data_IF_232828236958
#
_entry.id   IF_232828236958
#
_cell.length_a   1.000
_cell.length_b   1.000
_cell.length_c   1.000
_cell.angle_alpha   90.00
_cell.angle_beta   90.00
_cell.angle_gamma   90.00
#
_symmetry.space_group_name_H-M   'P 1'
#
loop_
_entity.id
_entity.type
_entity.pdbx_description
1 polymer ?
#
# COMPACT_ATOMS: atom_id res chain seq x y z
N UNK A 1 6.32 91.79 6.31
CA UNK A 1 6.10 91.00 4.82
C UNK A 1 6.50 89.88 5.05
N UNK A 2 5.66 88.83 5.22
CA UNK A 2 5.86 87.76 4.33
C UNK A 2 6.91 86.78 5.31
N UNK A 3 6.80 85.12 5.75
CA UNK A 3 5.86 84.67 5.43
C UNK A 3 6.25 83.67 7.18
N UNK A 4 5.66 82.71 7.48
CA UNK A 4 4.22 81.67 7.23
C UNK A 4 5.06 80.66 7.14
N UNK A 5 5.12 79.09 8.04
CA UNK A 5 4.07 78.53 8.45
C UNK A 5 4.76 76.95 8.31
N UNK A 6 4.24 76.15 9.10
CA UNK A 6 4.04 74.52 9.06
C UNK A 6 5.61 73.78 9.62
N UNK A 7 5.55 73.43 10.70
CA UNK A 7 4.70 72.26 11.31
C UNK A 7 5.18 71.09 10.53
N UNK A 8 6.41 70.03 10.40
CA UNK A 8 6.16 68.90 10.84
C UNK A 8 8.02 67.73 11.21
N UNK A 9 7.45 67.47 12.41
CA UNK A 9 8.29 66.21 12.94
C UNK A 9 10.13 66.55 12.47
N UNK A 10 10.43 66.94 13.70
CA UNK A 10 10.77 65.65 14.59
C UNK A 10 10.87 64.55 14.50
N UNK A 11 11.26 64.16 13.07
CA UNK A 11 12.18 62.92 13.11
C UNK A 11 13.33 62.75 14.04
N UNK A 12 13.03 62.52 14.93
CA UNK A 12 13.78 62.38 16.49
C UNK A 12 14.12 61.22 15.89
N UNK A 13 15.66 60.90 15.80
CA UNK A 13 16.32 59.08 15.78
C UNK A 13 15.34 58.54 16.93
N UNK A 14 14.19 57.99 16.08
CA UNK A 14 13.84 57.20 17.05
C UNK A 14 13.89 55.71 15.85
N UNK A 15 15.27 55.33 15.56
CA UNK A 15 16.17 54.22 15.86
C UNK A 15 15.71 53.55 17.27
N UNK A 16 14.47 53.23 17.29
CA UNK A 16 13.43 52.33 17.89
C UNK A 16 15.00 51.41 17.87
N UNK A 17 15.86 50.55 18.98
CA UNK A 17 16.48 49.74 19.14
C UNK A 17 15.89 48.60 19.02
N UNK A 18 15.34 47.85 18.35
CA UNK A 18 14.93 47.02 17.54
C UNK A 18 16.41 46.21 17.86
N UNK A 19 16.68 45.87 18.96
CA UNK A 19 17.57 44.60 19.55
C UNK A 19 16.67 44.06 19.10
N UNK A 20 16.97 43.05 17.52
CA UNK A 20 16.89 41.82 17.54
C UNK A 20 17.82 41.17 18.38
N UNK A 21 17.06 40.58 19.80
CA UNK A 21 17.94 40.01 20.74
C UNK A 21 17.82 38.61 19.87
N UNK A 22 19.11 38.01 19.39
CA UNK A 22 19.50 37.00 18.95
C UNK A 22 19.61 35.73 20.59
N UNK A 23 18.33 36.28 21.39
CA UNK A 23 18.19 35.20 22.56
C UNK A 23 17.04 34.24 21.96
N UNK A 24 16.96 33.96 20.85
CA UNK A 24 16.51 32.42 20.26
C UNK A 24 17.08 31.42 20.54
N UNK A 25 17.31 31.00 21.54
CA UNK A 25 17.77 29.81 22.49
C UNK A 25 16.97 28.50 21.34
N UNK A 26 17.56 28.06 20.00
CA UNK A 26 16.69 27.25 19.42
C UNK A 26 16.76 26.07 20.44
N UNK A 27 15.74 25.15 20.81
CA UNK A 27 16.15 23.84 21.86
C UNK A 27 16.04 23.14 21.07
N UNK A 28 17.11 22.09 21.41
CA UNK A 28 17.74 21.39 20.25
C UNK A 28 16.62 20.13 20.28
N UNK A 29 15.95 19.58 19.68
CA UNK A 29 14.75 18.38 19.34
C UNK A 29 15.54 17.02 19.94
N UNK A 30 14.60 16.75 20.33
CA UNK A 30 14.64 14.84 20.57
C UNK A 30 14.13 14.27 19.16
N UNK A 31 14.91 12.72 18.95
CA UNK A 31 14.24 12.49 17.67
C UNK A 31 13.78 10.90 18.22
N UNK A 32 12.54 10.50 17.39
CA UNK A 32 12.05 9.31 17.37
C UNK A 32 12.92 9.25 15.58
N UNK A 33 13.16 7.72 15.74
CA UNK A 33 13.48 6.64 14.55
C UNK A 33 12.40 5.03 14.55
N UNK A 34 11.52 5.44 13.21
CA UNK A 34 11.44 4.49 12.68
C UNK A 34 11.77 4.16 11.44
N UNK A 35 12.46 2.38 11.84
CA UNK A 35 13.06 1.98 10.63
C UNK A 35 12.27 0.71 9.46
N UNK A 36 11.30 0.66 10.46
CA UNK A 36 9.91 -0.76 10.21
C UNK A 36 9.11 -0.56 10.30
N UNK A 37 8.05 -1.34 10.25
CA UNK A 37 6.74 -2.48 10.94
C UNK A 37 7.42 -3.92 11.05
N UNK A 38 6.96 -3.97 11.92
CA UNK A 38 7.00 -5.67 12.10
C UNK A 38 5.51 -6.25 12.08
N UNK A 39 5.10 -7.26 10.99
CA UNK A 39 3.68 -8.13 10.96
C UNK A 39 4.25 -9.02 12.09
N UNK A 40 3.35 -8.91 12.86
CA UNK A 40 3.36 -10.28 13.87
C UNK A 40 2.75 -11.19 13.34
N UNK A 41 3.54 -12.21 13.87
CA UNK A 41 3.70 -13.67 13.16
C UNK A 41 4.50 -14.12 11.66
N UNK A 42 4.91 -12.83 11.43
CA UNK A 42 6.35 -12.80 10.50
C UNK A 42 7.43 -13.57 11.20
N UNK A 43 7.85 -14.83 11.04
CA UNK A 43 9.22 -15.15 11.84
C UNK A 43 10.27 -15.10 10.69
N UNK A 44 10.51 -15.06 9.96
CA UNK A 44 11.54 -15.17 8.51
C UNK A 44 11.41 -14.65 7.48
N UNK A 45 12.27 -13.77 6.86
CA UNK A 45 12.18 -13.14 5.24
C UNK A 45 13.03 -13.43 4.59
N UNK A 46 13.21 -14.81 4.24
CA UNK A 46 13.90 -15.21 3.63
C UNK A 46 13.15 -16.18 2.52
N UNK A 47 12.65 -15.65 1.17
CA UNK A 47 11.57 -16.36 -0.06
C UNK A 47 12.70 -17.77 -0.40
N UNK A 48 11.39 -18.60 -0.80
CA UNK A 48 10.18 -18.51 -0.82
C UNK A 48 9.74 -18.57 0.88
N UNK A 49 8.99 -17.49 1.62
CA UNK A 49 8.33 -17.54 2.73
C UNK A 49 7.74 -18.86 3.57
N UNK A 50 7.35 -18.92 4.60
CA UNK A 50 6.54 -19.87 4.80
C UNK A 50 5.11 -19.51 4.90
N UNK A 51 4.13 -20.65 4.59
CA UNK A 51 2.76 -20.16 4.39
C UNK A 51 2.12 -19.55 5.07
N UNK A 52 2.66 -19.03 6.54
CA UNK A 52 2.06 -18.28 7.76
C UNK A 52 2.25 -17.04 7.60
N UNK A 53 3.43 -16.60 6.49
CA UNK A 53 3.95 -15.68 6.51
C UNK A 53 3.01 -14.36 5.93
N UNK A 54 2.86 -13.27 6.52
CA UNK A 54 2.31 -12.06 5.69
C UNK A 54 2.73 -11.27 5.09
N UNK A 55 2.45 -10.95 4.06
CA UNK A 55 3.85 -9.95 3.13
C UNK A 55 2.88 -8.53 3.18
N UNK A 56 3.79 -7.88 3.33
CA UNK A 56 3.45 -6.51 4.06
C UNK A 56 4.36 -5.33 2.92
N UNK A 57 4.05 -4.19 2.48
CA UNK A 57 4.62 -3.60 2.10
C UNK A 57 4.28 -1.99 2.68
N UNK A 58 4.50 -1.35 3.78
CA UNK A 58 4.09 -0.62 4.51
C UNK A 58 5.60 0.34 4.01
N UNK A 59 5.31 1.69 3.81
CA UNK A 59 5.90 2.14 3.35
C UNK A 59 6.12 3.67 4.35
N UNK A 60 4.97 3.83 4.63
CA UNK A 60 5.04 5.34 5.91
C UNK A 60 4.61 4.92 7.21
N UNK A 61 4.54 5.87 7.61
CA UNK A 61 4.35 6.27 9.05
C UNK A 61 3.32 7.25 9.45
N UNK A 62 2.05 6.68 9.67
CA UNK A 62 0.96 8.02 9.96
C UNK A 62 1.28 8.25 11.61
N UNK A 63 1.96 9.41 12.28
CA UNK A 63 2.16 9.86 13.39
C UNK A 63 1.77 10.62 14.35
N UNK A 64 1.10 10.18 15.69
CA UNK A 64 0.15 11.30 16.43
C UNK A 64 0.75 11.05 17.74
N UNK A 65 1.12 12.19 18.58
CA UNK A 65 1.30 12.26 20.06
C UNK A 65 0.94 12.83 20.56
N UNK A 66 0.27 12.52 21.83
CA UNK A 66 -0.66 12.49 23.11
C UNK A 66 -2.07 13.46 22.10
N UNK A 67 -2.54 12.61 21.24
CA UNK A 67 -3.62 12.95 20.16
C UNK A 67 -3.45 14.36 19.16
N UNK A 68 -2.35 14.62 19.09
CA UNK A 68 -2.06 16.07 18.12
C UNK A 68 -1.33 14.96 16.90
N UNK A 69 -1.38 15.74 15.57
CA UNK A 69 -0.96 15.24 14.23
C UNK A 69 0.39 15.30 14.56
N UNK A 70 1.35 14.83 14.38
CA UNK A 70 3.08 15.50 14.07
C UNK A 70 2.89 15.39 12.65
N UNK A 71 2.56 14.24 11.81
CA UNK A 71 2.68 14.04 10.50
C UNK A 71 2.84 12.77 9.83
N UNK A 72 3.06 12.76 8.18
CA UNK A 72 3.02 11.28 8.07
C UNK A 72 4.74 11.66 6.91
N UNK A 73 5.70 10.11 7.36
CA UNK A 73 6.26 9.72 7.46
C UNK A 73 6.80 8.66 6.44
N UNK A 74 7.47 8.77 5.45
CA UNK A 74 8.32 7.46 4.49
C UNK A 74 9.30 6.72 5.64
N UNK A 75 9.09 5.60 5.51
CA UNK A 75 10.21 5.22 6.52
C UNK A 75 11.20 4.02 5.51
N UNK A 76 12.56 4.39 6.03
CA UNK A 76 12.79 4.64 7.13
C UNK A 76 13.31 6.23 7.43
N UNK A 77 12.50 6.59 8.81
CA UNK A 77 12.60 7.84 9.05
C UNK A 77 12.95 8.01 10.41
N UNK A 78 13.45 9.74 10.74
CA UNK A 78 13.64 10.53 12.15
C UNK A 78 13.04 11.40 11.60
N UNK A 79 12.25 11.59 12.87
CA UNK A 79 11.12 12.44 13.06
C UNK A 79 11.56 13.16 14.45
N UNK A 80 11.96 15.14 14.28
CA UNK A 80 12.40 15.43 15.03
C UNK A 80 10.75 15.66 16.14
N UNK A 81 11.14 15.71 17.73
CA UNK A 81 10.41 16.06 18.54
C UNK A 81 10.58 17.33 19.34
N UNK A 82 9.89 17.78 19.48
CA UNK A 82 10.14 19.47 20.82
C UNK A 82 9.23 19.06 21.93
N UNK A 83 10.43 18.83 23.33
CA UNK A 83 10.43 18.40 24.27
C UNK A 83 10.97 17.33 24.96
N UNK A 84 10.95 17.74 26.21
CA UNK A 84 11.22 16.00 27.24
C UNK A 84 10.04 15.48 27.79
N UNK A 85 10.14 14.26 28.29
CA UNK A 85 9.46 13.56 29.20
C UNK A 85 8.46 12.30 28.70
N UNK A 86 7.54 11.82 28.78
CA UNK A 86 6.68 10.79 28.23
C UNK A 86 5.50 11.22 27.69
N UNK A 87 5.61 10.90 26.69
CA UNK A 87 4.06 10.78 25.24
C UNK A 87 3.84 9.43 24.76
N UNK A 88 2.29 9.41 24.41
CA UNK A 88 1.36 8.78 23.96
C UNK A 88 1.85 8.73 22.61
N UNK A 89 2.15 7.93 21.75
CA UNK A 89 2.40 7.79 20.32
C UNK A 89 1.13 6.90 19.53
N UNK A 90 0.52 6.83 18.60
CA UNK A 90 0.06 6.30 17.99
C UNK A 90 0.70 6.94 16.65
N UNK A 91 0.76 5.54 15.67
CA UNK A 91 1.85 5.18 14.57
C UNK A 91 1.05 4.01 13.79
N UNK A 92 0.01 4.83 13.03
CA UNK A 92 -0.89 3.98 11.94
C UNK A 92 0.29 3.62 10.50
N UNK A 93 0.40 2.17 10.59
CA UNK A 93 0.85 1.66 8.79
C UNK A 93 0.21 2.38 7.52
N UNK A 94 1.18 2.87 6.64
CA UNK A 94 0.62 3.47 5.67
C UNK A 94 1.17 3.14 4.17
N UNK A 95 0.07 2.73 3.34
CA UNK A 95 0.86 2.43 2.39
C UNK A 95 0.83 3.36 1.11
N UNK A 96 1.35 2.70 -0.47
CA UNK A 96 0.80 3.48 -1.66
C UNK A 96 -0.05 2.55 -2.20
N UNK A 97 -1.30 3.11 -2.09
CA UNK A 97 -2.70 2.78 -3.08
C UNK A 97 -2.22 2.40 -4.04
N UNK A 98 -2.41 1.55 -4.64
CA UNK A 98 -2.57 1.12 -6.24
C UNK A 98 -1.20 1.52 -6.81
N UNK A 99 -0.15 1.05 -5.54
CA UNK A 99 1.21 1.35 -6.31
C UNK A 99 1.81 2.90 -6.34
N UNK A 100 0.50 4.14 -6.67
CA UNK A 100 0.92 5.29 -6.68
C UNK A 100 1.36 5.92 -5.84
N UNK A 101 2.60 6.95 -5.71
CA UNK A 101 3.44 7.39 -4.95
C UNK A 101 2.81 8.70 -4.41
N UNK A 102 1.75 9.34 -5.10
CA UNK A 102 0.95 10.35 -4.34
C UNK A 102 -0.32 9.99 -3.50
N UNK A 103 -0.82 8.64 -3.48
CA UNK A 103 -2.05 8.11 -3.10
C UNK A 103 -1.43 7.32 -1.79
N UNK A 104 -0.89 8.11 -0.72
CA UNK A 104 -0.26 7.58 0.53
C UNK A 104 -1.87 7.43 1.53
N UNK A 105 -1.89 6.43 1.72
CA UNK A 105 -3.17 6.13 2.76
C UNK A 105 -2.88 5.59 3.99
N UNK A 106 -3.03 5.68 5.03
CA UNK A 106 -3.12 4.77 6.45
C UNK A 106 -3.79 3.24 5.87
N UNK A 107 -3.30 2.43 6.27
CA UNK A 107 -3.91 0.72 5.55
C UNK A 107 -5.34 0.55 6.66
N UNK A 108 -6.36 0.75 5.96
CA UNK A 108 -7.47 0.24 6.95
C UNK A 108 -8.06 -0.67 7.83
N UNK A 109 -6.81 -1.71 6.88
CA UNK A 109 -7.37 -3.23 7.78
C UNK A 109 -6.15 -3.60 9.25
N UNK A 110 -4.99 -2.83 8.98
CA UNK A 110 -4.28 -2.90 9.72
C UNK A 110 -4.27 -2.51 11.49
N UNK A 111 -3.81 -3.00 12.40
CA UNK A 111 -3.90 -2.56 13.80
C UNK A 111 -2.80 -1.39 14.00
N UNK A 112 -3.05 0.08 14.87
CA UNK A 112 -2.24 0.84 15.26
C UNK A 112 -1.29 0.53 16.24
N UNK A 113 -0.12 1.20 15.93
CA UNK A 113 1.22 0.55 17.28
C UNK A 113 0.16 1.83 17.77
N UNK A 114 0.18 1.49 19.46
CA UNK A 114 0.16 2.38 20.25
C UNK A 114 0.97 2.07 22.00
N UNK A 115 2.10 3.40 21.91
CA UNK A 115 3.01 3.11 23.03
C UNK A 115 3.38 4.68 23.94
N UNK A 116 3.51 4.57 25.02
CA UNK A 116 4.20 5.46 25.79
C UNK A 116 5.69 5.54 25.94
N UNK A 117 6.20 6.45 25.58
CA UNK A 117 7.46 6.62 25.11
C UNK A 117 8.11 7.89 25.53
N UNK A 118 9.24 7.89 26.41
CA UNK A 118 10.57 8.68 27.16
C UNK A 118 11.00 9.10 26.01
N UNK A 119 10.90 10.88 26.02
CA UNK A 119 12.03 11.35 25.02
C UNK A 119 12.76 12.09 25.41
N UNK A 120 13.93 11.86 25.26
CA UNK A 120 15.21 12.81 26.28
C UNK A 120 16.06 13.81 25.33
N UNK A 121 16.21 15.34 26.11
CA UNK A 121 16.87 15.81 25.15
C UNK A 121 18.37 15.32 24.67
N UNK A 122 18.43 15.76 23.32
CA UNK A 122 19.62 15.46 22.51
C UNK A 122 19.93 13.70 22.12
N UNK A 123 18.39 12.87 22.45
CA UNK A 123 18.70 11.75 22.22
C UNK A 123 17.21 10.83 20.78
N UNK A 124 18.37 10.25 20.74
CA UNK A 124 16.86 9.93 19.21
C UNK A 124 16.05 8.43 20.39
N UNK A 125 15.25 8.30 20.48
CA UNK A 125 14.57 6.68 20.69
C UNK A 125 13.85 6.01 19.34
N UNK A 126 14.50 4.88 19.33
CA UNK A 126 14.19 3.50 18.28
C UNK A 126 12.95 3.60 18.80
N UNK A 127 11.98 2.76 17.63
CA UNK A 127 10.53 2.36 17.46
C UNK A 127 10.71 1.28 16.70
N UNK A 128 9.87 0.40 17.34
CA UNK A 128 9.96 -0.74 16.06
C UNK A 128 8.25 -1.11 16.39
N UNK A 129 7.98 -0.45 15.81
CA UNK A 129 5.82 -0.73 15.15
C UNK A 129 5.68 -1.94 15.01
N UNK A 130 5.11 -2.96 15.88
CA UNK A 130 4.16 -4.06 15.42
C UNK A 130 2.68 -3.41 14.50
N UNK A 131 2.66 -4.66 13.98
CA UNK A 131 1.28 -4.51 13.30
C UNK A 131 0.58 -5.80 12.91
N UNK A 132 -0.41 -5.65 12.78
CA UNK A 132 -1.30 -7.45 12.37
C UNK A 132 -2.55 -6.90 11.62
N UNK A 133 -3.22 -7.42 11.19
CA UNK A 133 -4.90 -7.52 10.25
C UNK A 133 -5.98 -7.36 12.07
N UNK A 134 -6.05 -6.18 11.89
CA UNK A 134 -7.36 -5.99 12.68
C UNK A 134 -8.55 -7.24 13.04
N UNK A 135 -8.88 -7.33 14.22
CA UNK A 135 -9.91 -8.25 14.30
C UNK A 135 -10.88 -8.68 13.63
N UNK A 136 -11.79 -7.75 13.51
CA UNK A 136 -12.74 -7.60 12.02
C UNK A 136 -12.50 -7.64 10.74
N UNK A 137 -11.16 -7.47 10.31
CA UNK A 137 -10.86 -8.02 8.66
C UNK A 137 -11.72 -9.32 8.53
N UNK A 138 -11.99 -9.22 7.07
CA UNK A 138 -12.33 -10.50 6.02
C UNK A 138 -11.04 -10.60 5.39
N UNK A 139 -10.87 -11.80 5.30
CA UNK A 139 -10.27 -12.11 3.83
C UNK A 139 -10.71 -13.21 2.91
N UNK A 140 -11.41 -13.34 1.65
CA UNK A 140 -11.51 -13.80 0.67
C UNK A 140 -10.37 -14.21 0.28
N UNK A 141 -9.86 -15.43 -0.18
CA UNK A 141 -8.98 -16.45 -0.33
C UNK A 141 -7.39 -16.48 0.22
N UNK A 142 -7.59 -16.37 1.63
CA UNK A 142 -6.64 -16.36 2.82
C UNK A 142 -5.45 -17.74 2.53
N UNK A 143 -6.35 -18.54 1.98
CA UNK A 143 -5.34 -20.05 1.47
C UNK A 143 -5.24 -20.22 0.29
N UNK A 144 -6.51 -20.19 -0.56
CA UNK A 144 -6.26 -20.63 -1.90
C UNK A 144 -5.67 -19.63 -2.73
N UNK A 145 -5.78 -18.16 -2.52
CA UNK A 145 -4.69 -17.82 -3.07
C UNK A 145 -3.03 -17.79 -2.75
N UNK A 146 -2.45 -18.47 -2.34
CA UNK A 146 -1.42 -18.94 -2.34
C UNK A 146 -1.56 -20.21 -3.10
N UNK A 147 -2.24 -20.61 -4.20
CA UNK A 147 -1.97 -21.71 -4.45
C UNK A 147 -1.77 -22.92 -4.28
N UNK A 148 -1.49 -23.25 -3.15
CA UNK A 148 -1.59 -24.63 -2.24
C UNK A 148 -2.22 -26.18 -2.49
N UNK A 149 -3.27 -25.63 -3.37
CA UNK A 149 -4.56 -26.57 -3.28
C UNK A 149 -3.69 -27.80 -3.58
N UNK A 150 -4.41 -28.74 -3.44
CA UNK A 150 -4.45 -30.06 -4.31
C UNK A 150 -4.64 -29.90 -5.75
N UNK A 151 -3.38 -30.87 -6.18
CA UNK A 151 -3.89 -31.21 -7.85
C UNK A 151 -3.29 -29.49 -8.41
N UNK A 152 -3.57 -29.59 -9.74
CA UNK A 152 -3.30 -28.47 -10.36
C UNK A 152 -4.68 -27.39 -10.26
N UNK A 153 -5.87 -27.00 -8.84
CA UNK A 153 -6.72 -26.47 -8.33
C UNK A 153 -6.36 -25.23 -8.38
N UNK A 154 -6.97 -24.26 -8.85
CA UNK A 154 -7.18 -22.84 -8.75
C UNK A 154 -8.25 -22.18 -8.64
N UNK A 155 -7.71 -20.61 -8.04
CA UNK A 155 -9.01 -20.06 -8.27
C UNK A 155 -9.96 -19.21 -8.82
N UNK A 156 -8.63 -18.95 -10.34
CA UNK A 156 -8.56 -18.90 -11.26
C UNK A 156 -9.41 -19.11 -12.74
N UNK A 157 -9.44 -18.68 -13.44
CA UNK A 157 -9.73 -19.42 -14.80
C UNK A 157 -9.52 -18.74 -15.92
N UNK A 158 -9.30 -19.42 -17.01
CA UNK A 158 -8.87 -18.38 -18.48
C UNK A 158 -10.05 -18.78 -18.86
N UNK A 159 -10.48 -17.02 -19.69
CA UNK A 159 -11.63 -17.30 -20.73
C UNK A 159 -11.31 -17.77 -22.05
N UNK A 160 -12.85 -17.50 -22.80
CA UNK A 160 -12.82 -17.67 -24.07
C UNK A 160 -12.24 -17.44 -24.80
N UNK A 161 -11.82 -16.20 -24.80
CA UNK A 161 -10.60 -15.49 -25.44
C UNK A 161 -9.39 -15.30 -25.51
N UNK A 162 -9.17 -16.15 -24.14
CA UNK A 162 -7.48 -16.41 -24.19
C UNK A 162 -7.05 -17.33 -24.74
N UNK A 163 -5.46 -16.88 -25.32
CA UNK A 163 -5.16 -18.43 -26.32
C UNK A 163 -4.00 -19.11 -25.01
N UNK A 164 -3.79 -18.64 -24.00
CA UNK A 164 -2.88 -19.18 -23.03
C UNK A 164 -3.67 -19.67 -21.94
N UNK A 165 -3.18 -20.38 -21.06
CA UNK A 165 -3.76 -20.35 -19.39
C UNK A 165 -2.99 -20.92 -18.58
N UNK A 166 -3.04 -20.27 -17.09
CA UNK A 166 -2.29 -20.41 -16.17
C UNK A 166 -2.06 -21.88 -16.17
N UNK A 167 -0.40 -21.93 -15.31
CA UNK A 167 -0.37 -23.37 -14.65
C UNK A 167 0.25 -22.42 -13.20
N UNK A 168 0.23 -23.75 -12.40
CA UNK A 168 0.38 -23.61 -10.61
C UNK A 168 2.03 -24.10 -10.76
N UNK A 169 3.23 -23.90 -10.71
CA UNK A 169 4.36 -24.20 -10.42
C UNK A 169 5.35 -24.14 -9.00
N UNK A 170 6.77 -24.89 -9.24
CA UNK A 170 7.08 -24.61 -7.95
C UNK A 170 8.68 -24.11 -7.98
N UNK A 171 9.00 -23.75 -8.73
CA UNK A 171 10.29 -22.89 -9.14
C UNK A 171 10.58 -21.42 -8.70
N UNK A 172 9.20 -20.88 -8.95
CA UNK A 172 9.24 -19.21 -8.74
C UNK A 172 8.48 -18.73 -7.97
N UNK A 173 8.81 -18.79 -6.66
CA UNK A 173 7.87 -19.10 -5.33
C UNK A 173 7.85 -17.95 -4.79
N UNK A 174 7.02 -17.25 -4.31
CA UNK A 174 6.86 -16.10 -2.91
C UNK A 174 6.70 -16.89 -2.10
N UNK A 175 5.89 -17.59 -1.42
CA UNK A 175 5.35 -18.13 -0.27
C UNK A 175 4.52 -19.38 -0.61
N UNK A 176 5.09 -20.51 0.73
CA UNK A 176 4.82 -21.97 0.23
C UNK A 176 5.90 -22.51 -0.66
N UNK A 177 5.31 -23.57 -1.10
CA UNK A 177 5.61 -24.73 -2.45
C UNK A 177 5.27 -23.84 -3.90
N UNK A 178 4.38 -22.91 -4.01
CA UNK A 178 3.64 -22.86 -5.72
C UNK A 178 3.26 -21.66 -5.52
N UNK A 179 3.06 -21.34 -6.88
CA UNK A 179 2.89 -20.18 -7.65
C UNK A 179 2.13 -20.41 -8.16
N UNK A 180 0.81 -19.17 -9.02
CA UNK A 180 0.59 -19.32 -10.32
C UNK A 180 1.64 -18.38 -11.55
N UNK A 181 1.77 -18.88 -12.29
CA UNK A 181 2.66 -18.91 -13.77
C UNK A 181 1.75 -18.78 -14.81
N UNK A 182 2.12 -17.18 -15.94
CA UNK A 182 1.45 -17.78 -17.00
C UNK A 182 2.77 -17.28 -18.32
N UNK A 183 3.01 -18.32 -19.07
CA UNK A 183 3.50 -18.14 -20.19
C UNK A 183 3.36 -17.99 -21.48
N UNK A 184 3.89 -16.90 -21.96
CA UNK A 184 3.34 -16.13 -23.67
C UNK A 184 4.51 -16.29 -24.17
N UNK A 185 4.21 -16.84 -25.68
CA UNK A 185 5.23 -16.93 -26.44
C UNK A 185 4.83 -16.49 -28.23
N UNK A 186 5.42 -16.70 -29.52
CA UNK A 186 5.13 -16.01 -30.24
C UNK A 186 3.72 -16.82 -30.78
N UNK A 187 3.47 -17.90 -30.16
CA UNK A 187 2.30 -18.53 -30.53
C UNK A 187 1.03 -18.31 -30.09
N UNK A 188 1.05 -18.17 -28.37
CA UNK A 188 0.78 -18.25 -27.51
C UNK A 188 0.37 -16.36 -26.73
N UNK A 189 -0.08 -15.91 -27.37
CA UNK A 189 0.36 -14.53 -27.17
C UNK A 189 -0.48 -13.78 -26.56
N UNK A 190 -1.67 -13.83 -25.87
CA UNK A 190 -2.66 -13.36 -25.19
C UNK A 190 -3.13 -14.15 -23.86
N UNK A 191 -3.19 -13.82 -22.37
CA UNK A 191 -3.84 -14.37 -21.68
C UNK A 191 -5.13 -13.52 -21.07
N UNK A 192 -5.91 -14.27 -21.04
CA UNK A 192 -7.31 -13.57 -20.31
C UNK A 192 -7.45 -14.47 -18.99
N UNK A 193 -7.43 -14.25 -17.74
CA UNK A 193 -7.62 -15.26 -16.87
C UNK A 193 -8.90 -14.60 -15.58
N UNK A 194 -9.53 -14.67 -14.78
CA UNK A 194 -10.43 -14.23 -14.08
C UNK A 194 -10.41 -14.96 -12.52
N UNK A 195 -11.79 -14.70 -11.48
CA UNK A 195 -11.83 -15.77 -10.65
C UNK A 195 -12.64 -16.79 -11.17
N UNK A 196 -12.90 -17.47 -10.76
CA UNK A 196 -13.69 -18.79 -10.98
C UNK A 196 -15.50 -18.46 -10.31
N UNK A 197 -15.41 -18.10 -8.91
CA UNK A 197 -16.56 -17.60 -8.87
C UNK A 197 -16.84 -16.40 -8.30
N UNK A 198 -18.13 -16.26 -8.85
CA UNK A 198 -18.54 -14.87 -8.71
C UNK A 198 -18.73 -14.57 -7.34
N UNK A 199 -18.16 -12.80 -6.53
CA UNK A 199 -17.71 -12.46 -5.67
C UNK A 199 -19.22 -10.98 -5.08
N UNK A 200 -19.21 -11.20 -4.02
CA UNK A 200 -19.89 -10.26 -3.55
C UNK A 200 -18.72 -8.72 -3.04
N UNK A 201 -18.80 -8.00 -3.29
CA UNK A 201 -17.87 -6.96 -2.91
C UNK A 201 -18.24 -5.66 -2.20
N UNK A 202 -18.15 -5.48 -0.62
CA UNK A 202 -18.26 -4.32 -0.02
C UNK A 202 -17.35 -2.89 -1.13
N UNK A 203 -17.74 -1.66 -0.73
CA UNK A 203 -17.03 -0.95 -1.02
C UNK A 203 -15.52 -0.78 -0.23
N UNK A 204 -15.59 -0.82 0.94
CA UNK A 204 -14.07 -1.27 1.82
C UNK A 204 -13.47 -2.55 1.02
N UNK A 205 -13.11 -2.90 0.23
CA UNK A 205 -12.05 -3.81 -0.38
C UNK A 205 -11.23 -3.82 -0.61
N UNK A 206 -10.16 -4.14 -0.85
CA UNK A 206 -8.50 -4.38 -1.15
C UNK A 206 -8.51 -5.11 -1.71
N UNK A 207 -7.82 -5.70 -2.86
CA UNK A 207 -7.20 -6.58 -3.79
C UNK A 207 -5.71 -6.27 -3.49
N UNK A 208 -5.28 -7.69 -2.58
CA UNK A 208 -3.60 -7.60 -1.69
C UNK A 208 -2.93 -8.85 -3.05
N UNK A 209 -1.61 -8.80 -3.52
CA UNK A 209 -1.05 -9.81 -3.88
C UNK A 209 0.33 -9.26 -4.47
N UNK A 210 1.02 -10.41 -4.49
CA UNK A 210 2.38 -10.75 -4.58
C UNK A 210 2.66 -11.12 -6.58
N UNK A 211 3.34 -10.20 -6.96
CA UNK A 211 3.66 -10.57 -8.51
C UNK A 211 4.79 -10.33 -8.71
N UNK A 212 5.22 -10.90 -9.71
CA UNK A 212 6.97 -10.80 -10.37
C UNK A 212 6.59 -11.01 -12.04
N UNK A 213 6.77 -10.31 -12.70
CA UNK A 213 6.84 -9.86 -14.24
C UNK A 213 7.70 -9.89 -15.17
N UNK A 214 8.06 -9.85 -16.50
CA UNK A 214 8.51 -9.55 -17.20
C UNK A 214 7.41 -9.00 -18.61
N UNK A 215 6.52 -9.17 -17.83
CA UNK A 215 5.76 -7.94 -19.16
C UNK A 215 4.61 -7.02 -18.08
N UNK A 216 4.29 -6.33 -18.61
CA UNK A 216 3.37 -5.42 -18.20
C UNK A 216 1.81 -5.89 -18.24
N UNK A 217 0.97 -6.12 -17.29
CA UNK A 217 -0.26 -6.76 -17.17
C UNK A 217 -1.59 -6.10 -16.88
N UNK A 218 -2.79 -6.33 -16.55
CA UNK A 218 -3.52 -5.15 -16.41
C UNK A 218 -4.49 -5.94 -15.35
N UNK A 219 -5.09 -5.18 -14.21
CA UNK A 219 -5.76 -5.77 -13.68
C UNK A 219 -7.20 -4.72 -13.68
N UNK A 220 -8.47 -5.73 -13.16
CA UNK A 220 -10.22 -4.97 -13.41
C UNK A 220 -10.84 -5.82 -12.79
N UNK A 221 -11.96 -5.29 -12.78
CA UNK A 221 -13.19 -6.40 -12.68
C UNK A 221 -14.21 -6.38 -13.73
N UNK A 222 -14.74 -7.55 -13.65
CA UNK A 222 -16.25 -7.61 -14.37
C UNK A 222 -17.12 -7.50 -13.74
N UNK A 223 -18.20 -6.65 -13.99
CA UNK A 223 -19.23 -6.69 -13.12
C UNK A 223 -20.31 -7.17 -14.20
N UNK A 224 -20.91 -8.27 -12.84
CA UNK A 224 -22.46 -9.05 -13.80
C UNK A 224 -23.62 -8.35 -13.00
N UNK A 225 -24.36 -7.30 -13.89
CA UNK A 225 -25.38 -7.06 -13.32
C UNK A 225 -26.90 -7.38 -13.38
N UNK A 226 -28.05 -6.95 -12.81
CA UNK A 226 -29.14 -7.78 -12.59
C UNK A 226 -29.66 -8.30 -13.65
N UNK A 227 -29.15 -7.75 -15.09
CA UNK A 227 -29.93 -8.28 -16.29
C UNK A 227 -28.78 -9.74 -17.02
N UNK A 228 -27.91 -9.82 -15.91
CA UNK A 228 -26.73 -10.90 -16.71
C UNK A 228 -25.94 -10.03 -17.82
N UNK A 229 -25.81 -8.87 -17.47
CA UNK A 229 -24.95 -8.16 -18.82
C UNK A 229 -23.56 -7.51 -18.23
N UNK A 230 -22.63 -8.80 -18.77
CA UNK A 230 -20.76 -8.48 -18.17
C UNK A 230 -20.38 -7.30 -18.35
N UNK A 231 -19.75 -6.11 -17.56
CA UNK A 231 -19.42 -5.08 -18.21
C UNK A 231 -17.58 -5.03 -17.18
N UNK A 232 -16.94 -5.01 -18.22
CA UNK A 232 -15.37 -5.04 -17.85
C UNK A 232 -15.04 -3.47 -17.44
N UNK A 233 -14.33 -3.75 -16.96
CA UNK A 233 -13.54 -2.52 -15.95
C UNK A 233 -12.13 -2.62 -15.67
N UNK A 234 -11.22 -1.85 -16.50
CA UNK A 234 -9.91 -1.74 -15.85
C UNK A 234 -9.77 -0.86 -14.91
N UNK A 235 -8.80 -1.11 -13.87
CA UNK A 235 -8.27 -0.74 -12.19
C UNK A 235 -6.52 -0.02 -12.80
N UNK A 236 -6.01 -0.86 -13.42
CA UNK A 236 -4.44 -0.51 -13.48
C UNK A 236 -3.91 -1.41 -13.93
N UNK A 237 -2.84 -0.86 -14.65
CA UNK A 237 -1.58 -1.44 -15.55
C UNK A 237 -0.63 -1.88 -14.55
N UNK A 238 -0.13 -3.02 -14.19
CA UNK A 238 0.96 -3.44 -13.40
C UNK A 238 1.96 -3.04 -14.65
N UNK A 239 3.27 -3.04 -14.16
CA UNK A 239 4.63 -2.62 -15.24
C UNK A 239 5.58 -4.28 -14.34
N UNK A 240 6.18 -4.12 -15.48
CA UNK A 240 6.99 -5.40 -15.39
C UNK A 240 8.19 -5.11 -13.95
N UNK A 241 8.72 -6.35 -13.11
CA UNK A 241 9.64 -6.69 -11.89
C UNK A 241 10.28 -7.55 -11.97
N UNK A 242 11.51 -7.49 -12.58
CA UNK A 242 12.50 -8.77 -11.88
C UNK A 242 12.15 -9.43 -10.16
N UNK A 243 12.12 -8.56 -9.57
CA UNK A 243 11.32 -8.88 -7.90
C UNK A 243 10.32 -9.28 -7.34
N UNK A 244 10.07 -9.64 -7.03
CA UNK A 244 8.30 -9.94 -6.26
C UNK A 244 8.21 -8.53 -5.56
N UNK A 245 7.01 -8.25 -6.33
CA UNK A 245 6.42 -7.08 -5.12
C UNK A 245 4.77 -7.55 -4.61
N UNK A 246 5.16 -6.63 -3.44
CA UNK A 246 3.36 -6.65 -2.92
C UNK A 246 2.91 -5.35 -3.09
N UNK A 247 1.66 -5.41 -3.81
CA UNK A 247 0.51 -4.30 -3.86
C UNK A 247 -0.79 -4.60 -3.33
N UNK A 248 -0.84 -3.34 -2.87
CA UNK A 248 -2.71 -3.36 -2.84
C UNK A 248 -3.54 -2.33 -3.58
N UNK A 249 -4.68 -2.68 -4.18
CA UNK A 249 -5.09 -2.67 -5.01
C UNK A 249 -6.72 -2.25 -4.48
N UNK A 250 -7.19 -0.65 -4.25
CA UNK A 250 -8.42 -0.19 -3.65
C UNK A 250 -9.44 -0.51 -5.10
N UNK A 251 -10.87 -1.43 -4.87
CA UNK A 251 -11.43 -1.65 -5.41
C UNK A 251 -12.47 -0.93 -5.12
N UNK A 252 -12.61 0.04 -4.64
CA UNK A 252 -13.88 0.86 -4.39
C UNK A 252 -14.35 1.63 -5.22
N UNK A 253 -13.29 2.47 -5.76
CA UNK A 253 -13.99 3.24 -7.53
C UNK A 253 -14.30 2.11 -8.17
N UNK A 254 -14.52 0.71 -8.87
CA UNK A 254 -14.77 -0.01 -9.53
C UNK A 254 -16.13 -0.16 -9.42
N UNK A 255 -16.03 -1.22 -7.63
CA UNK A 255 -17.37 -1.83 -7.43
C UNK A 255 -18.36 -0.50 -6.98
N UNK A 256 -18.21 1.08 -7.11
CA UNK A 256 -19.09 2.25 -7.23
C UNK A 256 -19.99 1.97 -8.78
N UNK A 257 -19.35 1.16 -9.78
CA UNK A 257 -20.05 1.47 -10.36
C UNK A 257 -21.55 0.16 -10.78
N UNK A 258 -21.06 -0.52 -10.22
CA UNK A 258 -21.43 -1.56 -10.10
C UNK A 258 -23.13 -1.22 -8.97
N UNK A 259 -24.29 -2.11 -8.76
CA UNK A 259 -25.41 -1.84 -7.64
C UNK A 259 -25.36 -3.08 -6.80
N UNK A 260 -26.40 -2.84 -5.86
CA UNK A 260 -26.45 -3.92 -4.51
C UNK A 260 -26.70 -5.02 -5.05
N UNK A 261 -27.18 -5.66 -6.15
CA UNK A 261 -27.47 -6.88 -6.56
C UNK A 261 -26.28 -7.19 -7.42
N UNK A 262 -25.70 -6.27 -7.69
CA UNK A 262 -23.94 -6.84 -8.77
C UNK A 262 -22.81 -7.49 -7.99
N UNK A 263 -22.52 -8.42 -9.51
CA UNK A 263 -21.52 -10.00 -8.55
C UNK A 263 -20.23 -8.74 -9.76
N UNK A 264 -19.51 -9.54 -9.12
CA UNK A 264 -17.89 -8.90 -9.18
C UNK A 264 -17.05 -10.31 -9.49
N UNK A 265 -16.23 -10.44 -10.37
CA UNK A 265 -15.06 -11.27 -10.95
C UNK A 265 -14.06 -10.40 -11.05
N UNK A 266 -12.97 -10.72 -10.41
CA UNK A 266 -11.41 -10.01 -11.00
C UNK A 266 -10.95 -10.45 -11.92
N UNK A 267 -10.64 -9.57 -12.99
CA UNK A 267 -9.72 -10.43 -14.12
C UNK A 267 -8.09 -9.69 -13.77
N UNK A 268 -7.22 -10.58 -14.72
CA UNK A 268 -5.76 -10.34 -15.21
C UNK A 268 -5.72 -10.45 -16.33
N UNK A 269 -5.44 -9.85 -17.40
CA UNK A 269 -4.97 -9.86 -18.58
C UNK A 269 -3.44 -9.19 -19.36
N UNK A 270 -3.26 -9.89 -20.39
CA UNK A 270 -1.56 -9.64 -20.89
C UNK A 270 -1.28 -10.15 -22.07
N UNK A 271 -0.23 -9.19 -22.75
CA UNK A 271 0.27 -9.67 -24.22
C UNK A 271 1.48 -9.67 -24.28
N UNK A 272 1.51 -10.63 -25.27
CA UNK A 272 3.47 -11.20 -25.56
C UNK A 272 3.91 -9.97 -26.04
N UNK A 273 4.90 -9.87 -25.83
CA UNK A 273 6.00 -8.53 -25.95
C UNK A 273 7.06 -9.64 -26.25
N UNK A 274 7.59 -8.85 -27.94
CA UNK A 274 8.53 -9.11 -28.63
C UNK A 274 9.56 -8.25 -28.58
N UNK A 275 9.52 -7.18 -27.17
CA UNK A 275 10.89 -7.17 -26.96
C UNK A 275 11.69 -7.81 -25.89
N UNK A 276 10.54 -8.79 -25.07
CA UNK A 276 11.40 -9.30 -23.88
C UNK A 276 11.51 -10.56 -24.40
N UNK A 277 12.82 -11.23 -23.54
CA UNK A 277 13.30 -12.43 -23.82
C UNK A 277 12.46 -13.51 -23.26
N UNK A 278 12.20 -13.09 -22.03
CA UNK A 278 11.23 -13.71 -21.22
C UNK A 278 9.55 -13.30 -21.05
N UNK A 279 8.74 -14.09 -21.44
CA UNK A 279 7.46 -13.41 -21.23
C UNK A 279 6.60 -14.22 -19.66
N UNK A 280 6.58 -14.15 -18.97
CA UNK A 280 6.48 -14.49 -17.70
C UNK A 280 5.62 -13.54 -17.02
N UNK A 281 4.17 -14.23 -16.18
CA UNK A 281 3.56 -13.22 -15.06
C UNK A 281 3.57 -14.27 -14.22
N UNK A 282 4.26 -14.04 -12.93
CA UNK A 282 3.87 -14.49 -11.55
C UNK A 282 3.13 -14.11 -10.62
N UNK A 283 2.01 -14.77 -10.07
CA UNK A 283 0.96 -14.46 -8.89
C UNK A 283 1.20 -14.97 -7.98
N UNK A 284 1.01 -14.70 -6.04
CA UNK A 284 1.50 -15.38 -5.10
C UNK A 284 0.39 -14.91 -4.24
N UNK A 285 0.14 -14.80 -2.93
CA UNK A 285 -0.65 -14.62 -2.24
C UNK A 285 -1.65 -13.29 -2.29
N UNK A 286 -2.36 -14.36 -3.21
CA UNK A 286 -3.78 -13.28 -3.91
C UNK A 286 -4.79 -12.95 -2.69
N UNK A 287 -5.50 -12.11 -2.17
CA UNK A 287 -6.21 -12.16 -1.03
C UNK A 287 -7.63 -10.68 -1.33
N UNK A 288 -8.84 -11.17 -0.83
CA UNK A 288 -9.60 -9.78 -0.84
C UNK A 288 -9.72 -9.28 0.33
N UNK A 289 -9.44 -8.32 0.82
CA UNK A 289 -9.20 -8.10 2.32
C UNK A 289 -10.40 -6.96 2.25
N UNK A 290 -11.39 -6.91 3.58
CA UNK A 290 -12.19 -6.29 3.40
C UNK A 290 -12.85 -5.85 4.97
N UNK A 291 -13.94 -5.21 5.14
CA UNK A 291 -14.77 -5.18 6.77
C UNK A 291 -16.24 -5.40 6.16
N UNK A 292 -16.85 -6.14 6.91
CA UNK A 292 -18.31 -5.85 6.90
C UNK A 292 -18.65 -4.57 7.43
#
# INVERSE_FOLDING_TARGET
>A
MQKTFIITSILLLSFINLKCSDNLNADIPSYIEIEEFNYNGNTNSTIPHDQTYNSVNITDAWVTMNGQIIGVFEIPCKIPILGDGIYNFNISPGIKANGIAGNRIKYPFYEIYQSEIEISNNLVSKIHPTTQYKTNTQIIYENEGGFEMIAEGSILEATTISDTVHVIQEDVVFQGNKSLAIYLDSTNTYFDIRTIDELELSQNTFLELNFKSNISFNIGIIITNDLDILQRYELIQLYASDDWKKIYLDLAPLISLGNNSSKYKIYFDGQYSNTEIENAVYIDNLKLVYNQ
#
